data_IF_751483712810
#
_entry.id   IF_751483712810
#
_cell.length_a   1.000
_cell.length_b   1.000
_cell.length_c   1.000
_cell.angle_alpha   90.00
_cell.angle_beta   90.00
_cell.angle_gamma   90.00
#
_symmetry.space_group_name_H-M   'P 1'
#
loop_
_entity.id
_entity.type
_entity.pdbx_description
1 polymer ?
#
# COMPACT_ATOMS: atom_id res chain seq x y z
N UNK A 1 21.01 2.65 -4.49
CA UNK A 1 19.82 3.19 -4.91
C UNK A 1 18.50 2.37 -4.82
N UNK A 2 18.81 1.10 -5.83
CA UNK A 2 17.22 -0.07 -5.43
C UNK A 2 16.91 -0.30 -4.27
N UNK A 3 17.88 -0.63 -2.87
CA UNK A 3 17.19 -0.65 -1.65
C UNK A 3 16.16 0.48 -1.08
N UNK A 4 16.19 1.86 -1.36
CA UNK A 4 15.58 2.50 -1.01
C UNK A 4 14.43 2.58 -1.68
N UNK A 5 13.90 2.24 -2.90
CA UNK A 5 13.04 2.29 -3.48
C UNK A 5 11.99 1.22 -3.26
N UNK A 6 13.05 -0.53 -2.62
CA UNK A 6 12.40 -1.38 -2.48
C UNK A 6 11.69 -1.15 -1.10
N UNK A 7 11.96 -1.02 -0.13
CA UNK A 7 11.76 -0.33 0.83
C UNK A 7 10.04 0.95 0.66
N UNK A 8 10.70 1.97 -0.12
CA UNK A 8 9.70 2.80 -0.30
C UNK A 8 8.19 1.63 -0.79
N UNK A 9 8.43 0.98 -1.74
CA UNK A 9 7.14 0.09 -2.38
C UNK A 9 6.80 -0.95 -1.74
N UNK A 10 7.71 -1.05 -0.40
CA UNK A 10 6.95 -2.52 0.36
C UNK A 10 5.28 -2.28 0.49
N UNK A 11 4.56 -3.97 0.43
CA UNK A 11 5.44 -5.30 0.31
C UNK A 11 5.59 -5.39 -1.24
N UNK A 12 4.85 -4.45 -2.15
CA UNK A 12 5.42 -5.01 -3.71
C UNK A 12 6.78 -4.98 -3.75
N UNK A 13 7.31 -6.21 -4.77
CA UNK A 13 8.19 -6.34 -5.16
C UNK A 13 8.98 -5.58 -6.40
N UNK A 14 9.86 -4.71 -6.45
CA UNK A 14 10.33 -3.73 -7.82
C UNK A 14 11.20 -4.99 -8.48
N UNK A 15 10.67 -4.82 -9.93
CA UNK A 15 11.34 -5.64 -10.96
C UNK A 15 11.79 -5.22 -12.10
N UNK A 16 11.60 -3.81 -11.84
CA UNK A 16 12.15 -2.66 -12.59
C UNK A 16 12.01 -1.38 -12.30
N UNK A 17 13.55 -0.59 -12.61
CA UNK A 17 13.39 1.18 -12.58
C UNK A 17 13.51 1.55 -13.34
N UNK A 18 13.00 2.72 -13.92
CA UNK A 18 13.47 3.54 -14.93
C UNK A 18 13.32 5.06 -14.20
N UNK A 19 14.59 5.68 -14.44
CA UNK A 19 14.82 6.89 -14.21
C UNK A 19 14.36 7.66 -14.98
N UNK A 20 13.18 8.79 -15.16
CA UNK A 20 13.29 9.91 -15.82
C UNK A 20 14.41 11.03 -16.16
N UNK A 21 15.57 11.45 -17.15
CA UNK A 21 16.38 12.30 -17.09
C UNK A 21 17.58 11.67 -16.52
N UNK A 22 18.44 12.92 -16.89
CA UNK A 22 19.85 12.94 -15.76
C UNK A 22 19.91 13.37 -14.81
N UNK A 23 20.62 12.25 -13.50
CA UNK A 23 21.20 13.25 -12.14
C UNK A 23 22.19 13.40 -12.51
N UNK A 24 23.27 14.60 -11.86
CA UNK A 24 24.50 15.02 -11.38
C UNK A 24 24.03 15.16 -10.25
N UNK A 25 25.25 14.26 -9.21
CA UNK A 25 25.17 14.85 -8.16
C UNK A 25 26.65 15.31 -7.89
N UNK A 26 27.37 16.24 -6.60
CA UNK A 26 28.48 16.25 -6.31
C UNK A 26 29.62 15.50 -5.81
N UNK A 27 30.74 15.55 -6.27
CA UNK A 27 31.65 14.14 -5.67
C UNK A 27 31.32 14.06 -4.13
N UNK A 28 31.31 12.88 -3.39
CA UNK A 28 30.79 13.22 -1.85
C UNK A 28 30.40 11.77 -1.58
N UNK A 29 30.29 11.27 -0.27
CA UNK A 29 29.63 10.46 -0.38
C UNK A 29 27.90 10.70 -0.14
N UNK A 30 27.11 9.37 -1.05
CA UNK A 30 26.08 9.83 -1.83
C UNK A 30 24.94 8.97 -0.83
N UNK A 31 23.94 9.88 0.17
CA UNK A 31 22.75 9.39 0.67
C UNK A 31 21.65 9.20 -0.56
N UNK A 32 21.09 8.26 -0.39
CA UNK A 32 19.67 7.63 -1.24
C UNK A 32 18.45 7.27 -0.44
N UNK A 33 17.95 8.56 -0.84
CA UNK A 33 15.96 7.84 -0.29
C UNK A 33 15.17 7.51 -1.70
N UNK A 34 14.34 7.22 -1.05
CA UNK A 34 13.25 7.27 -1.91
C UNK A 34 11.69 6.92 -1.54
N UNK A 35 11.03 7.95 -2.03
CA UNK A 35 9.42 8.58 -1.89
C UNK A 35 8.51 7.84 -2.83
N UNK A 36 7.65 7.15 -2.78
CA UNK A 36 6.95 6.41 -3.09
C UNK A 36 5.51 5.88 -2.32
N UNK A 37 4.32 5.51 -2.92
CA UNK A 37 3.02 4.77 -2.33
C UNK A 37 3.42 3.47 -3.66
N UNK A 38 3.19 2.50 -2.40
CA UNK A 38 3.21 1.23 -2.59
C UNK A 38 1.71 1.00 -3.39
N UNK A 39 1.22 0.30 -4.79
CA UNK A 39 0.00 -0.22 -5.37
C UNK A 39 -0.42 -0.62 -4.68
N UNK A 40 -2.39 -0.89 -4.82
CA UNK A 40 -2.83 -1.73 -4.31
C UNK A 40 -2.69 -3.48 -5.29
N UNK A 41 -2.34 -3.11 -6.65
CA UNK A 41 -2.08 -4.41 -7.64
C UNK A 41 -0.46 -4.21 -8.03
N UNK A 42 -0.48 -5.08 -8.85
CA UNK A 42 0.94 -4.82 -9.78
C UNK A 42 0.72 -4.05 -10.92
N UNK A 43 2.26 -3.59 -11.24
CA UNK A 43 2.12 -2.43 -12.93
C UNK A 43 2.86 -1.03 -12.11
N UNK A 44 2.75 -0.11 -12.66
CA UNK A 44 3.43 0.96 -12.72
C UNK A 44 3.54 1.82 -11.49
N UNK A 45 4.31 1.97 -11.07
CA UNK A 45 4.23 2.93 -9.54
C UNK A 45 5.28 3.97 -9.85
N UNK A 46 4.79 5.54 -9.37
CA UNK A 46 5.74 6.82 -9.61
C UNK A 46 6.45 6.63 -8.14
N UNK A 47 7.49 6.50 -8.32
CA UNK A 47 8.76 7.23 -7.52
C UNK A 47 9.26 8.41 -7.57
N UNK A 48 10.27 9.22 -6.39
CA UNK A 48 10.90 10.10 -6.07
C UNK A 48 11.88 9.30 -5.72
N UNK A 49 13.00 9.57 -6.21
CA UNK A 49 14.63 9.01 -5.65
C UNK A 49 15.32 10.56 -5.27
N UNK A 50 15.85 10.89 -4.15
CA UNK A 50 16.70 11.67 -3.26
C UNK A 50 17.59 11.19 -3.28
N UNK A 51 18.31 11.95 -4.08
CA UNK A 51 20.18 12.04 -3.77
C UNK A 51 20.71 13.20 -2.77
N UNK A 52 21.04 13.03 -1.86
CA UNK A 52 21.85 13.71 -1.20
C UNK A 52 23.61 13.39 -1.33
N UNK A 53 24.31 14.56 -1.45
CA UNK A 53 25.78 14.74 -1.89
C UNK A 53 26.70 15.98 -1.60
N UNK A 54 27.20 16.71 -0.60
CA UNK A 54 28.42 17.53 -1.09
C UNK A 54 27.17 18.51 -0.65
N UNK A 55 26.52 18.42 0.23
CA UNK A 55 25.25 19.43 0.39
C UNK A 55 24.35 19.93 -0.50
N UNK A 56 24.16 18.94 -1.34
CA UNK A 56 22.95 19.31 -2.45
C UNK A 56 22.41 17.96 -2.52
N UNK A 57 20.82 18.80 -3.23
CA UNK A 57 19.53 17.49 -2.79
C UNK A 57 19.30 17.46 -4.42
N UNK A 58 19.05 16.11 -5.07
CA UNK A 58 18.84 16.07 -6.25
C UNK A 58 17.41 15.35 -5.96
N UNK A 59 16.46 15.69 -6.44
CA UNK A 59 15.08 14.77 -6.62
C UNK A 59 14.86 14.25 -8.01
N UNK A 60 14.52 13.13 -8.38
CA UNK A 60 14.44 12.61 -9.75
C UNK A 60 13.53 11.73 -9.64
N UNK A 61 12.93 12.02 -10.37
CA UNK A 61 11.34 11.20 -10.71
C UNK A 61 12.02 9.84 -11.31
N UNK A 62 11.25 8.63 -11.68
CA UNK A 62 11.01 7.32 -11.92
C UNK A 62 10.18 6.64 -12.04
N UNK A 63 10.24 5.60 -12.75
CA UNK A 63 8.82 4.86 -12.70
C UNK A 63 9.23 3.01 -12.12
N UNK A 64 8.60 2.68 -10.92
CA UNK A 64 9.20 1.22 -11.13
C UNK A 64 8.08 0.81 -11.71
N UNK A 65 8.29 -0.86 -12.14
CA UNK A 65 7.76 -1.91 -12.29
C UNK A 65 7.42 -2.65 -11.28
N UNK A 66 5.73 -2.91 -10.89
CA UNK A 66 5.83 -3.72 -9.66
C UNK A 66 5.12 -5.09 -9.60
N UNK A 67 5.48 -6.01 -9.06
CA UNK A 67 4.47 -7.28 -8.49
C UNK A 67 4.24 -7.37 -7.28
N UNK A 68 2.93 -7.06 -7.09
CA UNK A 68 2.50 -6.74 -5.79
C UNK A 68 1.33 -7.90 -5.24
N UNK A 69 1.48 -8.69 -3.68
CA UNK A 69 0.42 -9.58 -3.24
C UNK A 69 -0.93 -9.62 -3.83
N UNK A 70 -1.36 -10.48 -4.32
CA UNK A 70 -3.07 -10.50 -4.89
C UNK A 70 -3.45 -10.08 -2.94
N UNK A 71 -4.81 -9.15 -3.32
CA UNK A 71 -5.77 -9.33 -2.62
C UNK A 71 -6.49 -10.20 -2.02
N UNK A 72 -6.05 -10.86 -0.25
CA UNK A 72 -6.65 -11.90 -0.04
C UNK A 72 -8.77 -11.88 0.21
N UNK A 73 -9.21 -10.06 0.23
CA UNK A 73 -10.29 -10.35 -0.38
C UNK A 73 -10.50 -9.80 -1.40
N UNK A 74 -11.36 -10.42 -2.22
CA UNK A 74 -12.15 -10.09 -3.28
C UNK A 74 -13.62 -9.20 -3.44
N UNK A 75 -13.82 -8.52 -4.26
CA UNK A 75 -15.02 -7.66 -4.18
C UNK A 75 -16.67 -8.56 -4.38
N UNK A 76 -17.72 -8.17 -3.72
CA UNK A 76 -18.80 -9.69 -3.84
C UNK A 76 -18.41 -10.55 -2.44
N UNK A 77 -16.95 -10.69 -2.07
CA UNK A 77 -16.91 -12.13 -0.81
C UNK A 77 -17.68 -11.51 0.72
N UNK A 78 -18.30 -12.49 0.82
CA UNK A 78 -18.77 -12.49 2.10
C UNK A 78 -17.78 -12.60 3.36
N UNK A 79 -17.40 -11.38 4.21
CA UNK A 79 -16.74 -11.19 5.51
C UNK A 79 -17.56 -11.18 6.46
N UNK A 80 -17.00 -11.81 8.02
CA UNK A 80 -17.44 -11.64 9.44
C UNK A 80 -16.73 -10.07 9.78
N UNK A 81 -17.72 -8.82 9.78
CA UNK A 81 -16.76 -7.63 10.24
C UNK A 81 -16.67 -7.40 11.78
N UNK A 82 -16.12 -7.12 12.56
CA UNK A 82 -15.82 -7.40 13.67
C UNK A 82 -15.95 -5.84 14.26
N UNK A 83 -16.01 -5.84 15.69
CA UNK A 83 -16.19 -3.96 15.99
C UNK A 83 -15.23 -4.31 17.70
N UNK A 84 -14.19 -3.79 17.82
CA UNK A 84 -14.05 -4.18 19.04
C UNK A 84 -14.30 -2.98 20.01
N UNK A 85 -15.02 -2.80 21.15
CA UNK A 85 -14.85 -1.75 22.28
C UNK A 85 -15.23 -1.72 23.26
N UNK A 86 -13.13 -1.93 23.94
CA UNK A 86 -13.07 -2.04 25.28
C UNK A 86 -12.76 -3.75 24.82
N UNK A 87 -13.15 -4.67 26.38
CA UNK A 87 -13.57 -5.83 26.25
C UNK A 87 -14.80 -6.69 25.61
N UNK A 88 -15.65 -5.86 24.50
CA UNK A 88 -16.68 -6.60 23.91
C UNK A 88 -16.37 -6.79 22.38
N UNK A 89 -16.66 -7.63 22.12
CA UNK A 89 -16.79 -8.10 20.23
C UNK A 89 -17.96 -7.84 20.06
N UNK A 90 -18.58 -6.98 19.21
CA UNK A 90 -19.48 -7.11 18.38
C UNK A 90 -19.72 -7.84 16.61
N UNK A 91 -19.88 -8.62 15.91
CA UNK A 91 -19.86 -9.15 15.11
C UNK A 91 -21.34 -9.05 13.84
N UNK A 92 -20.87 -8.81 12.77
CA UNK A 92 -21.89 -8.96 11.79
C UNK A 92 -21.49 -9.29 10.11
N UNK A 93 -22.45 -10.15 9.66
CA UNK A 93 -22.23 -10.20 7.79
C UNK A 93 -22.30 -9.26 7.16
N UNK A 94 -20.98 -8.86 6.25
CA UNK A 94 -20.88 -8.14 5.28
C UNK A 94 -20.33 -8.52 4.00
N UNK A 95 -20.43 -8.04 2.75
CA UNK A 95 -19.91 -8.35 2.10
C UNK A 95 -19.11 -6.78 1.25
N UNK A 96 -17.70 -7.76 1.03
CA UNK A 96 -16.62 -6.54 0.21
C UNK A 96 -17.35 -5.99 -0.85
N UNK A 97 -17.00 -4.77 -1.32
CA UNK A 97 -17.06 -3.96 -2.15
C UNK A 97 -15.93 -3.43 -3.05
N UNK A 98 -14.51 -3.94 -1.67
CA UNK A 98 -13.24 -3.12 -2.94
C UNK A 98 -12.80 -4.50 -2.50
N UNK A 99 -11.55 -4.99 -2.99
CA UNK A 99 -10.68 -6.05 -3.14
C UNK A 99 -9.53 -5.15 -1.87
N UNK A 100 -8.98 -6.05 -1.01
CA UNK A 100 -8.27 -5.95 -0.28
C UNK A 100 -6.69 -6.66 0.08
N UNK A 101 -5.14 -6.63 0.36
CA UNK A 101 -4.87 -7.30 1.36
C UNK A 101 -5.00 -7.01 3.00
N UNK A 102 -4.42 -7.86 3.99
CA UNK A 102 -4.27 -7.84 5.13
C UNK A 102 -3.60 -6.66 5.40
N UNK A 103 -4.44 -5.49 6.33
CA UNK A 103 -3.72 -3.94 6.61
C UNK A 103 -4.52 -3.36 5.75
N UNK A 104 -5.16 -3.28 4.80
CA UNK A 104 -5.89 -2.56 3.68
C UNK A 104 -7.71 -2.36 4.54
N UNK A 105 -7.80 -0.97 4.17
CA UNK A 105 -8.96 -0.37 4.48
C UNK A 105 -9.63 -0.60 3.28
N UNK A 106 -10.92 -1.21 3.44
CA UNK A 106 -11.70 -1.08 2.25
C UNK A 106 -13.72 -1.31 2.82
N UNK A 107 -13.93 -0.85 1.77
CA UNK A 107 -15.70 -0.52 1.86
C UNK A 107 -16.23 -1.65 1.76
N UNK A 108 -16.69 -1.90 2.89
CA UNK A 108 -17.89 -3.19 3.15
C UNK A 108 -19.46 -2.61 3.10
N UNK A 109 -20.12 -3.72 2.60
CA UNK A 109 -22.26 -3.22 2.85
C UNK A 109 -22.31 -4.50 4.22
N UNK A 110 -22.96 -3.91 5.24
CA UNK A 110 -23.57 -4.94 6.41
C UNK A 110 -24.48 -5.41 5.40
N UNK A 111 -24.98 -6.49 5.58
CA UNK A 111 -25.90 -7.33 5.54
C UNK A 111 -27.11 -7.77 6.05
N UNK A 112 -27.08 -7.32 7.68
CA UNK A 112 -28.16 -7.00 8.04
C UNK A 112 -29.17 -5.80 8.42
N UNK A 113 -28.03 -4.35 8.10
CA UNK A 113 -28.30 -3.21 7.97
C UNK A 113 -28.28 -2.11 6.71
N UNK A 114 -27.79 -3.14 5.89
CA UNK A 114 -27.50 -2.29 4.59
C UNK A 114 -26.40 -1.32 4.35
N UNK A 115 -25.87 -0.74 5.71
CA UNK A 115 -24.96 0.29 5.53
C UNK A 115 -23.66 0.25 5.02
N UNK A 116 -23.01 0.90 4.63
CA UNK A 116 -21.90 1.62 4.29
C UNK A 116 -20.36 1.54 5.33
N UNK A 117 -19.60 0.38 5.45
CA UNK A 117 -18.99 0.64 6.62
C UNK A 117 -17.13 0.80 6.01
N UNK A 118 -15.92 1.43 6.81
CA UNK A 118 -15.15 0.92 5.95
C UNK A 118 -14.00 -0.14 7.51
N UNK A 119 -13.89 -0.69 6.57
CA UNK A 119 -12.66 -1.79 7.56
C UNK A 119 -11.49 -2.62 6.93
N UNK A 120 -10.77 -2.66 8.18
CA UNK A 120 -9.25 -3.24 7.74
C UNK A 120 -9.32 -4.37 7.43
N UNK A 121 -9.01 -5.11 6.80
CA UNK A 121 -8.79 -6.82 6.31
C UNK A 121 -8.24 -7.27 7.54
N UNK A 122 -8.57 -7.94 8.14
CA UNK A 122 -7.58 -9.22 8.80
C UNK A 122 -7.02 -10.38 8.51
N UNK A 123 -8.10 -11.15 7.22
CA UNK A 123 -7.73 -12.26 6.76
C UNK A 123 -8.57 -11.94 5.51
N UNK A 124 -8.90 -13.48 4.64
CA UNK A 124 -9.67 -13.71 3.45
C UNK A 124 -11.07 -13.68 4.16
N UNK A 125 -11.67 -13.74 5.26
CA UNK A 125 -12.49 -13.60 5.54
C UNK A 125 -13.05 -12.96 6.78
N UNK A 126 -12.21 -12.40 7.40
CA UNK A 126 -12.29 -11.14 8.56
C UNK A 126 -12.23 -9.94 7.99
N UNK A 127 -12.24 -8.95 8.92
CA UNK A 127 -12.83 -7.45 8.61
C UNK A 127 -12.80 -6.87 9.77
N UNK A 128 -12.30 -5.57 10.29
CA UNK A 128 -12.46 -5.11 11.60
C UNK A 128 -12.29 -3.17 11.24
N UNK A 129 -13.75 -3.11 11.63
CA UNK A 129 -13.97 -1.45 11.61
C UNK A 129 -13.28 -0.75 12.24
N UNK A 130 -12.90 0.23 10.98
CA UNK A 130 -12.18 1.33 11.41
C UNK A 130 -12.79 2.91 12.07
N UNK A 131 -13.02 3.40 12.98
CA UNK A 131 -13.64 4.57 13.35
C UNK A 131 -13.39 5.76 12.15
#
# INVERSE_FOLDING_TARGET
SRGAVRQALAPCTVDALTVRGDASVAQGPLEVEAEGQAPRSSGAAPVVVILRAGGREVRVPAQARVSCPAPVVAPGRRVRVIARFGAVEASAPGVARQPGRVGDVIRIQNLQTRSGLRARVIDADTVEVVP
#
